data_IF_415155240128
#
_entry.id   IF_415155240128
#
_cell.length_a   1.000
_cell.length_b   1.000
_cell.length_c   1.000
_cell.angle_alpha   90.00
_cell.angle_beta   90.00
_cell.angle_gamma   90.00
#
_symmetry.space_group_name_H-M   'P 1'
#
loop_
_entity.id
_entity.type
_entity.pdbx_description
1 polymer ?
#
# COMPACT_ATOMS: atom_id res chain seq x y z
N UNK A 1 -6.75 19.39 10.39
CA UNK A 1 -6.23 18.35 9.35
C UNK A 1 -6.70 17.47 9.43
N UNK A 2 -7.12 16.89 8.30
CA UNK A 2 -7.59 15.47 8.02
C UNK A 2 -6.49 14.36 7.47
N UNK A 3 -7.23 13.19 8.33
CA UNK A 3 -5.79 12.16 8.19
C UNK A 3 -6.70 10.77 8.27
N UNK A 4 -6.14 9.70 7.31
CA UNK A 4 -6.77 8.23 6.72
C UNK A 4 -5.80 7.55 7.03
N UNK A 5 -6.12 6.78 8.44
CA UNK A 5 -5.23 5.79 8.49
C UNK A 5 -5.29 4.51 8.11
N UNK A 6 -4.17 4.00 7.82
CA UNK A 6 -4.16 2.89 7.23
C UNK A 6 -3.68 2.02 8.44
N UNK A 7 -4.40 0.44 9.08
CA UNK A 7 -3.81 -0.15 9.79
C UNK A 7 -3.64 -1.63 9.43
N UNK A 8 -2.88 -2.05 10.24
CA UNK A 8 -2.69 -3.80 9.65
C UNK A 8 -0.86 -4.04 10.63
N UNK A 9 -0.33 -5.63 9.84
CA UNK A 9 0.70 -6.11 10.35
C UNK A 9 1.27 -6.37 9.80
N UNK A 10 3.01 -5.95 9.79
CA UNK A 10 3.89 -5.66 8.79
C UNK A 10 3.98 -7.12 8.60
N UNK A 11 4.52 -7.46 7.26
CA UNK A 11 4.98 -8.89 7.07
C UNK A 11 6.17 -9.37 7.40
N UNK A 12 7.05 -8.38 8.44
CA UNK A 12 8.47 -8.62 9.03
C UNK A 12 8.69 -9.25 10.13
N UNK A 13 7.07 -9.18 10.88
CA UNK A 13 6.58 -9.56 11.96
C UNK A 13 6.81 -11.25 11.80
N UNK A 14 5.89 -11.99 10.98
CA UNK A 14 6.29 -13.34 10.74
C UNK A 14 7.17 -13.95 11.22
N UNK A 15 8.47 -13.66 11.36
CA UNK A 15 9.68 -14.15 11.61
C UNK A 15 10.49 -13.88 12.86
N UNK A 16 9.71 -12.64 13.55
CA UNK A 16 9.73 -12.40 14.95
C UNK A 16 8.77 -12.82 15.77
N UNK A 17 8.15 -13.39 15.46
CA UNK A 17 6.31 -13.70 16.03
C UNK A 17 7.15 -15.48 15.81
N UNK A 18 7.44 -15.88 14.50
CA UNK A 18 7.43 -17.54 14.53
C UNK A 18 8.68 -17.78 16.02
N UNK A 19 9.40 -16.78 15.79
CA UNK A 19 11.09 -17.47 16.60
C UNK A 19 10.34 -17.98 17.88
N UNK A 20 8.98 -17.02 18.59
CA UNK A 20 8.75 -16.83 19.74
C UNK A 20 7.55 -18.01 20.03
N UNK A 21 6.42 -18.41 19.26
CA UNK A 21 5.50 -18.82 19.25
C UNK A 21 5.22 -20.07 18.33
N UNK A 22 6.32 -20.69 17.28
CA UNK A 22 5.88 -21.13 16.17
C UNK A 22 5.45 -20.49 15.03
N UNK A 23 5.44 -20.49 13.75
CA UNK A 23 5.29 -20.45 12.06
C UNK A 23 3.26 -20.34 12.40
N UNK A 24 3.31 -21.04 12.60
CA UNK A 24 1.66 -21.29 12.10
C UNK A 24 0.98 -20.53 13.74
N UNK A 25 1.07 -20.64 14.65
CA UNK A 25 0.40 -19.52 15.99
C UNK A 25 1.19 -17.95 15.12
N UNK A 26 1.76 -18.02 14.66
CA UNK A 26 2.44 -16.74 14.51
C UNK A 26 1.51 -16.07 13.01
N UNK A 27 1.64 -17.04 12.09
CA UNK A 27 0.51 -16.87 10.73
C UNK A 27 -1.17 -16.22 11.52
N UNK A 28 -1.41 -17.02 12.77
CA UNK A 28 -2.48 -16.90 13.24
C UNK A 28 -2.87 -15.79 13.83
N UNK A 29 -1.81 -14.98 14.82
CA UNK A 29 -2.03 -13.76 15.59
C UNK A 29 -2.01 -12.61 14.49
N UNK A 30 -0.88 -12.89 13.51
CA UNK A 30 -0.94 -12.08 12.14
C UNK A 30 -2.51 -11.25 11.82
N UNK A 31 -3.31 -12.80 11.20
CA UNK A 31 -4.75 -12.73 10.82
C UNK A 31 -5.44 -12.02 11.84
N UNK A 32 -5.56 -12.65 13.46
CA UNK A 32 -6.07 -11.50 14.14
C UNK A 32 -5.92 -10.29 14.23
N UNK A 33 -4.42 -9.80 14.07
CA UNK A 33 -4.19 -8.45 14.41
C UNK A 33 -5.29 -7.82 13.01
N UNK A 34 -5.36 -8.73 12.10
CA UNK A 34 -5.74 -7.79 10.52
C UNK A 34 -7.36 -7.79 11.10
N UNK A 35 -8.07 -8.81 11.43
CA UNK A 35 -9.25 -8.79 11.92
C UNK A 35 -9.51 -7.71 12.76
N UNK A 36 -8.70 -7.49 13.86
CA UNK A 36 -8.78 -6.08 14.79
C UNK A 36 -8.81 -5.29 14.05
N UNK A 37 -7.71 -4.80 13.10
CA UNK A 37 -7.63 -3.51 12.27
C UNK A 37 -8.80 -3.38 11.18
N UNK A 38 -9.53 -4.50 10.50
CA UNK A 38 -11.04 -4.30 9.96
C UNK A 38 -11.93 -4.02 10.83
N UNK A 39 -12.35 -4.11 12.04
CA UNK A 39 -13.20 -3.37 12.91
C UNK A 39 -12.88 -2.01 12.89
N UNK A 40 -11.60 -1.32 12.75
CA UNK A 40 -11.46 -0.13 13.01
C UNK A 40 -11.99 0.52 11.75
N UNK A 41 -11.62 -0.31 10.71
CA UNK A 41 -12.11 0.42 9.22
C UNK A 41 -13.96 0.21 9.53
N UNK A 42 -14.30 -0.86 10.19
CA UNK A 42 -16.22 -0.56 9.96
C UNK A 42 -16.36 0.52 11.15
N UNK A 43 -15.55 0.18 11.98
CA UNK A 43 -16.09 2.30 12.81
C UNK A 43 -16.07 3.39 12.24
N UNK A 44 -15.52 3.61 11.16
CA UNK A 44 -14.71 4.52 10.43
C UNK A 44 -13.35 5.42 10.90
N UNK A 45 -12.43 4.32 12.01
CA UNK A 45 -11.45 5.27 12.18
C UNK A 45 -10.16 4.73 11.80
N UNK A 46 -10.06 3.67 10.59
CA UNK A 46 -9.56 3.32 9.05
C UNK A 46 -10.01 3.76 8.00
N UNK A 47 -9.10 3.58 6.81
CA UNK A 47 -9.93 3.34 5.49
C UNK A 47 -9.19 2.21 4.95
N UNK A 48 -8.06 1.49 5.61
CA UNK A 48 -7.37 0.04 4.58
C UNK A 48 -6.88 -0.37 5.38
N UNK A 49 -6.73 -1.86 4.75
CA UNK A 49 -5.21 -2.27 5.60
C UNK A 49 -4.41 -2.38 5.15
N UNK A 50 -2.87 -2.87 5.58
CA UNK A 50 -1.73 -3.24 5.16
C UNK A 50 -0.82 -4.19 5.34
N UNK A 51 -0.89 -5.32 4.86
CA UNK A 51 -0.51 -6.65 4.82
C UNK A 51 0.19 -6.70 3.75
N UNK A 52 1.12 -7.97 3.35
CA UNK A 52 2.16 -8.59 2.26
C UNK A 52 3.06 -9.92 2.65
N UNK A 53 4.18 -9.87 1.83
CA UNK A 53 4.98 -10.59 2.38
C UNK A 53 6.12 -10.26 2.21
N UNK A 54 7.39 -11.31 3.03
CA UNK A 54 8.78 -10.65 3.06
C UNK A 54 9.17 -10.10 1.37
N UNK A 55 10.10 -8.91 1.17
CA UNK A 55 10.31 -8.63 0.25
C UNK A 55 11.98 -9.38 0.47
N UNK A 56 12.78 -10.30 1.14
CA UNK A 56 14.22 -11.00 1.43
C UNK A 56 13.53 -12.33 0.80
N UNK A 57 14.66 -12.99 0.99
CA UNK A 57 14.22 -14.69 0.73
C UNK A 57 13.87 -14.97 2.19
N UNK A 58 13.20 -16.43 2.17
CA UNK A 58 12.65 -16.72 3.52
C UNK A 58 12.29 -18.24 3.16
N UNK A 59 12.10 -19.11 4.03
CA UNK A 59 11.86 -20.94 3.49
C UNK A 59 10.87 -20.97 3.29
N UNK A 60 10.47 -21.39 2.11
CA UNK A 60 9.15 -21.77 1.65
C UNK A 60 8.20 -21.80 2.29
N UNK A 61 8.25 -22.58 3.43
CA UNK A 61 7.14 -22.01 4.39
C UNK A 61 6.85 -21.44 5.01
N UNK A 62 7.62 -20.55 5.35
CA UNK A 62 7.42 -18.88 5.50
C UNK A 62 6.75 -17.64 5.13
N UNK A 63 7.26 -18.13 3.26
CA UNK A 63 6.53 -17.44 2.36
C UNK A 63 5.21 -17.84 2.29
N UNK A 64 4.68 -19.42 2.34
CA UNK A 64 3.50 -19.72 2.14
C UNK A 64 2.73 -19.43 3.17
N UNK A 65 3.34 -19.34 4.26
CA UNK A 65 2.68 -18.90 5.99
C UNK A 65 2.08 -17.23 5.59
N UNK A 66 3.28 -16.52 5.00
CA UNK A 66 2.99 -14.82 4.97
C UNK A 66 2.11 -14.75 3.61
N UNK A 67 1.64 -15.30 2.30
CA UNK A 67 1.05 -15.54 1.35
C UNK A 67 -0.70 -15.81 2.00
N UNK A 68 -0.78 -16.61 2.55
CA UNK A 68 -1.88 -16.89 3.59
C UNK A 68 -2.18 -15.92 4.62
N UNK A 69 -1.79 -15.24 5.15
CA UNK A 69 -2.14 -13.64 6.16
C UNK A 69 -2.13 -12.61 5.21
N UNK A 70 -1.69 -12.60 3.82
CA UNK A 70 -1.92 -12.08 2.68
C UNK A 70 -3.59 -11.78 1.73
N UNK A 71 -3.70 -13.33 2.00
CA UNK A 71 -4.99 -13.84 1.33
C UNK A 71 -6.31 -13.57 1.92
N UNK A 72 -6.09 -13.70 3.68
CA UNK A 72 -7.17 -13.10 4.33
C UNK A 72 -7.01 -11.51 4.45
N UNK A 73 -6.17 -10.54 4.73
CA UNK A 73 -5.94 -9.36 4.52
C UNK A 73 -6.73 -8.96 2.73
N UNK A 74 -6.55 -9.60 2.28
CA UNK A 74 -7.44 -8.94 0.27
C UNK A 74 -9.27 -9.64 0.69
N UNK A 75 -9.46 -10.60 1.37
CA UNK A 75 -10.82 -11.13 2.25
C UNK A 75 -11.40 -10.37 2.68
N UNK A 76 -10.78 -9.45 4.17
CA UNK A 76 -11.39 -9.04 5.11
C UNK A 76 -11.50 -7.44 3.91
N UNK A 77 -10.64 -6.87 3.11
CA UNK A 77 -10.72 -6.48 2.08
C UNK A 77 -11.90 -5.89 1.21
N UNK A 78 -12.48 -7.44 0.84
CA UNK A 78 -13.49 -7.48 0.31
C UNK A 78 -14.96 -7.30 1.09
N UNK A 79 -14.75 -8.01 2.03
CA UNK A 79 -15.74 -8.15 3.34
C UNK A 79 -16.16 -6.44 3.96
N UNK A 80 -14.96 -5.84 4.29
CA UNK A 80 -15.06 -4.47 4.60
C UNK A 80 -14.81 -3.02 3.34
N UNK A 81 -15.21 -3.63 2.55
CA UNK A 81 -15.08 -3.04 1.46
C UNK A 81 -14.00 -1.59 1.38
N UNK A 82 -12.57 -2.18 1.66
CA UNK A 82 -11.65 -1.24 1.96
C UNK A 82 -10.80 -1.79 0.98
N UNK A 83 -9.74 -0.75 0.71
CA UNK A 83 -8.25 -0.80 0.48
C UNK A 83 -7.52 -1.82 1.12
N UNK A 84 -6.57 -2.63 0.40
CA UNK A 84 -5.46 -2.82 0.79
C UNK A 84 -4.01 -2.67 0.25
N UNK A 85 -3.03 -2.00 1.29
CA UNK A 85 -2.09 -1.70 0.48
C UNK A 85 -0.93 -3.07 0.48
N UNK A 86 -0.28 -3.27 -0.42
CA UNK A 86 0.34 -4.92 -0.35
C UNK A 86 2.28 -3.99 -0.23
N UNK A 87 2.58 -4.74 1.30
CA UNK A 87 4.03 -4.62 1.27
C UNK A 87 4.40 -5.67 0.87
N UNK A 88 5.63 -5.92 -0.61
CA UNK A 88 5.99 -6.88 -1.04
C UNK A 88 7.43 -6.97 -1.61
N UNK A 89 8.18 -7.45 -2.17
CA UNK A 89 9.18 -7.69 -3.20
C UNK A 89 9.10 -6.76 -4.57
N UNK A 90 9.99 -6.23 -5.02
CA UNK A 90 10.42 -5.35 -6.10
C UNK A 90 9.89 -6.11 -6.92
N UNK A 91 9.10 -5.69 -8.19
CA UNK A 91 8.73 -5.65 -9.15
C UNK A 91 6.95 -5.49 -9.37
N UNK A 92 6.41 -6.19 -10.06
CA UNK A 92 5.43 -5.89 -10.59
C UNK A 92 4.10 -6.74 -9.77
N UNK A 93 4.91 -8.14 -8.50
CA UNK A 93 3.34 -8.60 -7.87
C UNK A 93 2.57 -8.77 -8.72
N UNK A 94 2.25 -9.14 -9.87
CA UNK A 94 1.41 -9.99 -10.86
C UNK A 94 0.35 -11.20 -10.38
N UNK A 95 1.07 -12.06 -9.51
CA UNK A 95 0.59 -13.47 -8.84
C UNK A 95 -0.35 -12.54 -7.89
N UNK A 96 -0.23 -11.41 -7.35
CA UNK A 96 -1.66 -11.05 -6.42
C UNK A 96 -2.76 -10.52 -6.96
N UNK A 97 -2.84 -10.49 -8.22
CA UNK A 97 -4.12 -10.33 -9.00
C UNK A 97 -5.01 -11.79 -8.70
N UNK A 98 -4.46 -12.32 -9.41
CA UNK A 98 -5.27 -13.52 -8.93
C UNK A 98 -5.36 -14.05 -7.38
N UNK A 99 -5.09 -13.42 -6.50
CA UNK A 99 -5.15 -13.72 -5.18
C UNK A 99 -6.26 -12.83 -5.12
N UNK A 100 -6.01 -11.31 -5.44
CA UNK A 100 -7.13 -10.46 -5.50
C UNK A 100 -8.81 -11.07 -6.10
N UNK A 101 -8.56 -11.28 -7.08
CA UNK A 101 -9.43 -12.20 -7.89
C UNK A 101 -10.25 -13.35 -6.96
N UNK A 102 -9.41 -14.73 -6.17
CA UNK A 102 -10.08 -15.40 -5.46
C UNK A 102 -10.68 -14.54 -4.33
N UNK A 103 -10.62 -13.74 -3.65
CA UNK A 103 -11.01 -13.12 -2.47
C UNK A 103 -11.79 -12.13 -3.17
N UNK A 104 -11.98 -11.91 -4.03
CA UNK A 104 -13.48 -11.11 -4.70
C UNK A 104 -13.27 -9.16 -4.49
N UNK A 105 -12.15 -9.16 -3.96
CA UNK A 105 -11.59 -7.61 -3.93
C UNK A 105 -10.82 -7.26 -5.45
N UNK A 106 -11.47 -6.14 -5.72
CA UNK A 106 -11.39 -5.33 -7.60
C UNK A 106 -9.84 -5.16 -7.32
N UNK A 107 -8.87 -5.16 -8.06
CA UNK A 107 -7.25 -4.82 -8.38
C UNK A 107 -7.36 -3.40 -8.52
N UNK A 108 -7.83 -2.38 -8.66
CA UNK A 108 -7.86 -0.96 -8.22
C UNK A 108 -7.69 -0.73 -6.53
N UNK A 109 -8.19 -1.61 -5.88
CA UNK A 109 -7.86 -1.75 -4.20
C UNK A 109 -7.04 -2.05 -3.85
N UNK A 110 -6.25 -2.95 -4.98
CA UNK A 110 -5.20 -3.70 -3.98
C UNK A 110 -3.71 -2.56 -4.34
N UNK A 111 -3.08 -2.12 -3.52
CA UNK A 111 -2.33 -0.82 -3.56
C UNK A 111 -0.78 -1.55 -3.47
N UNK A 112 -0.21 -1.68 -4.41
CA UNK A 112 1.39 -2.06 -4.51
C UNK A 112 1.84 -0.87 -4.09
N UNK A 113 2.77 -0.93 -2.34
CA UNK A 113 3.43 0.08 -2.10
C UNK A 113 4.69 -0.01 -2.38
N UNK A 114 5.39 0.81 -2.96
CA UNK A 114 6.97 0.65 -3.42
C UNK A 114 6.87 0.20 -4.77
N UNK A 115 5.61 0.92 -5.76
CA UNK A 115 5.48 -0.16 -6.80
C UNK A 115 6.49 -0.04 -7.64
N UNK A 116 6.73 -0.54 -9.01
CA UNK A 116 7.31 -0.30 -9.72
C UNK A 116 5.94 -0.50 -11.28
N UNK A 117 5.92 0.73 -12.72
CA UNK A 117 5.47 1.24 -13.15
C UNK A 117 4.25 0.09 -13.77
N UNK A 118 4.74 -1.02 -13.85
CA UNK A 118 5.02 -2.43 -14.65
C UNK A 118 3.57 -2.94 -13.80
N UNK A 119 3.24 -2.65 -12.78
CA UNK A 119 2.56 -3.62 -11.70
C UNK A 119 0.73 -3.46 -12.63
N UNK A 120 0.30 -4.70 -12.61
CA UNK A 120 -1.11 -4.44 -12.61
C UNK A 120 -2.29 -4.55 -11.53
N UNK A 121 -1.71 -3.99 -10.55
CA UNK A 121 -2.28 -3.78 -9.56
C UNK A 121 -2.12 -1.99 -8.97
N UNK A 122 -3.02 -1.54 -8.38
CA UNK A 122 -2.77 0.19 -7.85
C UNK A 122 -1.48 0.52 -7.59
N UNK A 123 -0.92 1.14 -8.54
CA UNK A 123 0.47 1.53 -8.19
C UNK A 123 0.54 3.03 -6.88
N UNK A 124 1.39 2.29 -5.86
CA UNK A 124 1.82 3.90 -5.35
C UNK A 124 2.97 3.96 -5.39
N UNK A 125 4.02 5.16 -5.59
CA UNK A 125 5.26 5.60 -6.41
C UNK A 125 5.59 6.50 -5.50
N UNK A 126 6.77 6.11 -5.10
CA UNK A 126 8.39 6.63 -4.05
C UNK A 126 7.81 8.14 -5.26
N UNK A 127 7.62 9.41 -4.52
CA UNK A 127 7.56 10.77 -5.14
C UNK A 127 8.99 11.33 -6.07
N UNK A 128 10.23 10.72 -6.01
CA UNK A 128 11.12 10.68 -7.34
C UNK A 128 11.53 9.79 -8.13
N UNK A 129 10.38 9.14 -8.03
CA UNK A 129 10.25 8.13 -9.55
C UNK A 129 10.22 8.46 -10.73
N UNK A 130 11.62 8.63 -11.60
CA UNK A 130 11.46 9.38 -12.84
C UNK A 130 10.22 8.90 -13.99
N UNK A 131 9.56 8.06 -13.83
CA UNK A 131 8.52 7.60 -14.71
C UNK A 131 7.08 8.42 -14.22
N UNK A 132 7.30 9.52 -12.61
CA UNK A 132 5.57 9.98 -12.99
C UNK A 132 5.26 10.75 -13.74
N UNK A 133 6.43 11.61 -14.49
CA UNK A 133 5.83 12.45 -15.42
C UNK A 133 4.73 11.78 -17.10
N UNK A 134 5.74 10.55 -17.33
CA UNK A 134 5.50 9.51 -18.14
C UNK A 134 4.08 9.22 -18.32
N UNK A 135 3.69 8.53 -16.93
CA UNK A 135 2.93 8.34 -16.61
C UNK A 135 1.82 8.86 -16.12
N UNK A 136 1.96 10.31 -15.61
CA UNK A 136 0.84 10.99 -15.33
C UNK A 136 0.46 11.43 -17.09
N UNK A 137 1.12 11.67 -18.10
CA UNK A 137 0.97 12.47 -19.32
C UNK A 137 0.07 10.87 -19.96
N UNK A 138 0.31 10.41 -19.63
CA UNK A 138 -0.48 9.13 -20.34
C UNK A 138 -1.59 8.68 -19.65
N UNK A 139 -2.15 9.58 -18.94
CA UNK A 139 -3.79 9.70 -17.93
C UNK A 139 -3.49 8.37 -17.04
N UNK A 140 -2.47 8.00 -16.57
CA UNK A 140 -2.46 6.57 -15.32
C UNK A 140 -2.99 7.31 -14.47
N UNK A 141 -3.76 6.46 -13.98
CA UNK A 141 -4.00 6.16 -12.06
C UNK A 141 -2.85 5.53 -11.50
N UNK A 142 -2.70 6.25 -10.24
CA UNK A 142 -1.14 6.11 -9.52
C UNK A 142 -1.49 6.57 -7.95
N UNK A 143 -0.97 6.95 -6.54
CA UNK A 143 -0.79 7.87 -6.01
C UNK A 143 0.68 8.00 -5.61
N UNK A 144 1.13 8.76 -5.37
CA UNK A 144 2.63 8.94 -4.61
C UNK A 144 3.05 9.05 -3.01
N UNK A 145 3.68 8.59 -2.91
CA UNK A 145 4.26 8.23 -1.80
C UNK A 145 5.75 8.64 -1.04
N UNK A 146 5.89 8.80 0.20
CA UNK A 146 7.41 9.59 1.00
C UNK A 146 7.74 8.01 1.43
N UNK A 147 7.00 6.83 1.63
CA UNK A 147 7.32 5.63 2.36
C UNK A 147 8.24 6.71 4.02
N UNK A 148 7.85 7.74 4.42
CA UNK A 148 8.40 8.23 5.38
C UNK A 148 8.48 7.45 6.83
N UNK A 149 9.21 6.89 7.30
CA UNK A 149 9.47 5.96 8.98
C UNK A 149 9.75 7.36 9.80
N UNK A 150 8.83 7.02 11.02
CA UNK A 150 8.79 7.67 12.23
C UNK A 150 9.61 7.10 12.53
N UNK A 151 11.31 6.67 12.73
CA UNK A 151 11.71 5.93 13.32
C UNK A 151 13.38 7.15 13.76
N UNK A 152 13.66 7.51 14.84
CA UNK A 152 14.60 8.27 15.00
C UNK A 152 16.17 7.48 15.31
N UNK A 153 16.01 6.29 15.26
CA UNK A 153 17.33 5.33 15.13
C UNK A 153 17.84 5.39 13.95
N UNK A 154 16.46 5.34 12.84
CA UNK A 154 17.18 5.46 11.16
C UNK A 154 16.66 6.64 10.38
N UNK A 155 17.69 7.97 10.65
CA UNK A 155 16.89 9.47 10.09
C UNK A 155 17.63 8.99 8.57
N UNK A 156 16.75 9.03 7.40
CA UNK A 156 17.24 9.35 6.50
C UNK A 156 16.65 8.00 5.77
N UNK A 157 16.11 6.97 5.92
CA UNK A 157 15.83 5.81 5.77
C UNK A 157 15.23 5.77 4.41
N UNK A 158 14.62 6.72 4.48
CA UNK A 158 13.24 7.08 3.19
C UNK A 158 13.35 8.07 3.34
N UNK A 159 12.49 9.10 2.25
CA UNK A 159 12.54 10.57 1.72
C UNK A 159 10.94 10.89 3.21
N UNK A 160 11.34 11.99 3.39
CA UNK A 160 10.75 13.03 4.12
C UNK A 160 9.11 13.35 3.50
N UNK A 161 8.62 13.85 4.26
CA UNK A 161 6.90 13.64 4.20
C UNK A 161 6.50 15.11 3.02
N UNK A 162 7.40 16.20 3.20
CA UNK A 162 7.52 16.97 2.71
C UNK A 162 7.88 16.67 1.33
N UNK A 163 8.36 15.17 0.50
CA UNK A 163 9.10 15.21 -0.97
C UNK A 163 7.63 14.97 -1.73
N UNK A 164 6.57 14.59 -1.05
CA UNK A 164 5.15 14.33 -2.35
C UNK A 164 5.05 15.47 -3.05
N UNK A 165 4.82 16.72 -2.13
CA UNK A 165 4.43 18.41 -2.62
C UNK A 165 5.34 19.08 -3.09
N UNK A 166 6.90 18.56 -2.52
CA UNK A 166 7.98 19.30 -3.44
C UNK A 166 8.55 18.92 -4.80
N UNK A 167 8.26 17.07 -5.04
CA UNK A 167 8.08 16.58 -6.47
C UNK A 167 7.18 17.08 -7.57
N UNK A 168 6.01 17.22 -6.55
CA UNK A 168 5.07 17.95 -7.74
C UNK A 168 4.94 19.02 -7.95
N UNK A 169 5.37 19.61 -7.28
CA UNK A 169 5.25 21.03 -7.50
C UNK A 169 6.85 21.31 -8.59
N UNK A 170 8.10 20.88 -8.93
CA UNK A 170 8.66 20.44 -9.22
C UNK A 170 8.31 20.63 -10.55
N UNK A 171 7.61 19.22 -11.01
CA UNK A 171 6.40 18.95 -12.18
C UNK A 171 6.02 19.85 -13.17
N UNK A 172 5.15 20.38 -11.83
CA UNK A 172 4.35 21.27 -12.37
C UNK A 172 5.07 22.97 -13.15
N UNK A 173 6.33 23.11 -12.06
CA UNK A 173 6.80 24.46 -12.39
C UNK A 173 8.19 24.44 -13.72
N UNK A 174 8.49 22.74 -14.11
CA UNK A 174 9.13 22.52 -15.19
C UNK A 174 8.29 22.07 -16.26
N UNK A 175 6.85 22.39 -16.14
CA UNK A 175 6.17 21.83 -17.15
C UNK A 175 5.92 20.29 -17.81
N UNK A 176 6.33 19.73 -16.49
CA UNK A 176 6.49 18.16 -16.89
C UNK A 176 4.98 17.73 -17.17
N UNK A 177 3.87 17.94 -16.04
CA UNK A 177 2.65 17.96 -15.48
C UNK A 177 1.35 19.06 -15.53
N UNK A 178 0.43 18.64 -15.53
CA UNK A 178 -0.58 19.82 -15.74
C UNK A 178 -1.34 19.50 -14.17
N UNK A 179 -1.57 20.61 -13.99
CA UNK A 179 -2.79 20.60 -12.60
C UNK A 179 -3.82 19.73 -12.69
N UNK A 180 -4.45 19.01 -13.67
CA UNK A 180 -5.64 18.17 -13.84
C UNK A 180 -4.25 16.79 -13.61
N UNK A 181 -3.08 16.34 -14.08
CA UNK A 181 -2.70 15.79 -13.73
C UNK A 181 -2.33 15.52 -11.98
N UNK A 182 -1.97 16.49 -11.51
CA UNK A 182 -1.60 16.53 -9.78
C UNK A 182 -3.09 16.53 -9.52
N UNK A 183 -4.36 16.72 -9.76
CA UNK A 183 -5.43 16.39 -9.45
C UNK A 183 -5.45 14.90 -9.53
N UNK A 184 -5.31 13.88 -10.50
CA UNK A 184 -6.08 13.30 -10.32
C UNK A 184 -4.88 12.27 -9.49
N UNK A 185 -3.60 12.78 -9.42
CA UNK A 185 -2.53 12.02 -8.81
C UNK A 185 -2.75 11.89 -7.01
N UNK A 186 -3.71 13.13 -6.64
CA UNK A 186 -3.18 13.32 -5.58
C UNK A 186 -4.67 13.31 -4.40
N UNK A 187 -5.82 13.66 -5.49
CA UNK A 187 -7.64 13.50 -5.48
C UNK A 187 -8.24 12.52 -6.06
N UNK A 188 -8.17 12.92 -7.11
CA UNK A 188 -9.30 11.71 -7.51
C UNK A 188 -8.67 10.36 -7.66
N UNK A 189 -7.48 9.49 -7.56
CA UNK A 189 -6.64 8.49 -7.80
C UNK A 189 -7.30 7.64 -5.68
N UNK A 190 -6.43 8.50 -4.92
CA UNK A 190 -6.76 7.97 -3.61
C UNK A 190 -8.06 8.41 -3.11
N UNK A 191 -9.33 8.95 -3.62
CA UNK A 191 -10.84 8.73 -3.03
C UNK A 191 -11.37 7.75 -3.96
N UNK A 192 -10.63 7.53 -5.31
CA UNK A 192 -11.27 6.35 -6.01
C UNK A 192 -11.12 4.61 -4.76
N UNK A 193 -9.61 4.56 -4.78
CA UNK A 193 -9.11 3.64 -4.24
C UNK A 193 -9.57 3.74 -2.78
N UNK A 194 -9.63 4.62 -1.86
CA UNK A 194 -9.94 4.08 -0.71
C UNK A 194 -10.83 4.69 0.23
N UNK A 195 -12.13 4.84 -0.98
CA UNK A 195 -13.19 5.44 -0.64
C UNK A 195 -13.31 6.57 0.27
N UNK A 196 -12.38 7.58 0.17
CA UNK A 196 -11.99 9.01 0.79
C UNK A 196 -12.17 10.09 -0.16
N UNK A 197 -12.91 11.29 0.76
CA UNK A 197 -13.20 12.54 -0.11
C UNK A 197 -11.84 13.76 0.43
N UNK A 198 -11.55 13.44 -1.12
CA UNK A 198 -10.23 14.65 -0.89
C UNK A 198 -10.24 16.02 -1.34
N UNK A 199 -11.09 16.51 -0.75
CA UNK A 199 -11.50 18.25 -1.58
C UNK A 199 -10.12 18.91 -1.55
N UNK A 200 -10.12 19.89 -2.29
CA UNK A 200 -9.28 21.68 -2.52
C UNK A 200 -9.95 22.18 -0.98
N UNK A 201 -8.98 23.15 -0.65
CA UNK A 201 -8.76 24.29 0.01
C UNK A 201 -9.92 24.76 -0.47
#
# INVERSE_FOLDING_TARGET
>A
LVVYPVLGVHPAEINRLSERMGLEEAARVMMAGLDLAACYVEEGEAVALKSGRPHYEVPPEVLAASNAVLSHALELGADYNCAVQLHAESGPCTDVVDMAGRAGIPVERVVKHFATPDTPLMPSLIARHEEIPALARAGRHFTMESDYMDENARPGAVIGPKSVPRFTRRYLDEGLITEEDAWRIHAATPSRTYGVDITPP
#
